data_IF_763755829539
#
_entry.id   IF_763755829539
#
_cell.length_a   1.000
_cell.length_b   1.000
_cell.length_c   1.000
_cell.angle_alpha   90.00
_cell.angle_beta   90.00
_cell.angle_gamma   90.00
#
_symmetry.space_group_name_H-M   'P 1'
#
loop_
_entity.id
_entity.type
_entity.pdbx_description
1 polymer ?
#
# COMPACT_ATOMS: atom_id res chain seq x y z
N UNK A 1 32.46 -14.89 -16.43
CA UNK A 1 31.54 -14.01 -16.55
C UNK A 1 30.53 -13.75 -17.51
N UNK A 2 31.56 -12.79 -18.48
CA UNK A 2 30.46 -12.47 -20.20
C UNK A 2 29.96 -13.79 -21.16
N UNK A 3 30.39 -14.75 -20.63
CA UNK A 3 29.95 -15.81 -21.48
C UNK A 3 28.64 -16.13 -20.78
N UNK A 4 28.44 -16.11 -19.43
CA UNK A 4 26.88 -16.68 -18.86
C UNK A 4 26.03 -15.54 -18.95
N UNK A 5 26.48 -14.39 -19.05
CA UNK A 5 25.73 -13.44 -19.60
C UNK A 5 25.13 -13.08 -20.28
N UNK A 6 25.58 -13.70 -21.18
CA UNK A 6 25.61 -13.47 -23.01
C UNK A 6 24.65 -14.76 -23.54
N UNK A 7 24.71 -15.88 -22.89
CA UNK A 7 24.17 -17.28 -22.69
C UNK A 7 22.43 -16.80 -21.73
N UNK A 8 22.74 -16.31 -21.26
CA UNK A 8 20.97 -16.17 -20.46
C UNK A 8 21.23 -16.20 -18.88
N UNK A 9 22.34 -16.23 -18.60
CA UNK A 9 23.02 -16.34 -17.17
C UNK A 9 23.04 -15.14 -16.39
N UNK A 10 22.75 -14.41 -16.50
CA UNK A 10 22.30 -12.90 -15.09
C UNK A 10 20.97 -12.94 -14.94
N UNK A 11 20.70 -11.97 -14.09
CA UNK A 11 19.46 -11.57 -13.37
C UNK A 11 19.46 -9.87 -13.83
N UNK A 12 17.88 -9.94 -14.26
CA UNK A 12 17.38 -8.86 -14.61
C UNK A 12 16.88 -7.73 -13.95
N UNK A 13 17.72 -7.17 -14.05
CA UNK A 13 18.40 -5.58 -12.99
C UNK A 13 16.57 -4.77 -13.09
N UNK A 14 16.81 -3.96 -14.50
CA UNK A 14 15.52 -3.47 -14.73
C UNK A 14 14.85 -3.68 -15.68
N UNK A 15 13.51 -4.43 -16.45
CA UNK A 15 13.13 -4.06 -17.66
C UNK A 15 12.14 -2.83 -18.03
N UNK A 16 11.59 -2.49 -19.13
CA UNK A 16 11.39 -1.42 -20.21
C UNK A 16 10.16 -2.06 -20.06
N UNK A 17 8.69 -0.86 -20.10
CA UNK A 17 7.45 -0.69 -20.67
C UNK A 17 7.23 -0.51 -21.94
N UNK A 18 6.00 -0.43 -22.16
CA UNK A 18 5.98 0.36 -23.50
C UNK A 18 5.88 2.13 -23.42
N UNK A 19 6.10 2.46 -22.25
CA UNK A 19 6.45 3.83 -22.23
C UNK A 19 7.78 4.44 -21.72
N UNK A 20 8.74 3.26 -21.16
CA UNK A 20 10.18 3.84 -20.98
C UNK A 20 10.68 2.64 -21.45
N UNK A 21 12.10 2.76 -21.78
CA UNK A 21 12.86 1.90 -22.95
C UNK A 21 14.53 2.05 -22.56
N UNK A 22 14.89 1.03 -23.01
CA UNK A 22 16.72 1.42 -22.85
C UNK A 22 16.91 1.92 -21.13
N UNK A 23 16.69 1.44 -20.23
CA UNK A 23 17.31 1.76 -19.14
C UNK A 23 18.82 1.53 -18.89
N UNK A 24 19.37 2.72 -18.38
CA UNK A 24 20.76 2.92 -18.60
C UNK A 24 21.66 3.72 -17.61
N UNK A 25 22.66 3.61 -17.25
CA UNK A 25 23.51 3.97 -16.22
C UNK A 25 23.23 4.49 -14.84
N UNK A 26 23.11 3.04 -14.42
CA UNK A 26 22.56 2.95 -13.29
C UNK A 26 23.58 3.31 -11.49
N UNK A 27 23.26 4.00 -10.82
CA UNK A 27 23.58 5.00 -9.59
C UNK A 27 23.32 4.52 -8.78
N UNK A 28 23.77 3.92 -7.29
CA UNK A 28 23.23 3.23 -6.24
C UNK A 28 23.58 5.00 -5.47
N UNK A 29 22.24 4.76 -4.60
CA UNK A 29 22.95 5.88 -3.09
C UNK A 29 21.56 5.51 -1.97
N UNK A 30 22.10 6.07 -1.10
CA UNK A 30 21.30 5.95 0.19
C UNK A 30 20.34 6.38 0.80
N UNK A 31 19.62 6.94 0.97
CA UNK A 31 18.76 8.22 1.68
C UNK A 31 19.38 8.32 3.59
N UNK A 32 19.40 9.29 3.80
CA UNK A 32 19.73 9.51 5.41
C UNK A 32 19.28 8.51 6.91
N UNK A 33 18.14 7.94 5.78
CA UNK A 33 17.04 6.99 6.88
C UNK A 33 17.41 5.31 6.51
N UNK A 34 18.64 5.28 5.93
CA UNK A 34 18.66 4.25 5.72
C UNK A 34 17.81 3.57 4.36
N UNK A 35 17.17 3.97 3.54
CA UNK A 35 16.63 3.12 2.73
C UNK A 35 17.62 3.39 1.10
N UNK A 36 17.83 2.24 0.44
CA UNK A 36 18.13 2.33 -0.77
C UNK A 36 17.84 2.79 -2.08
N UNK A 37 17.88 3.32 -2.47
CA UNK A 37 17.97 3.27 -4.11
C UNK A 37 18.62 3.68 -5.35
N UNK A 38 17.82 3.02 -6.40
CA UNK A 38 18.57 3.46 -7.69
C UNK A 38 18.41 4.89 -8.58
N UNK A 39 19.11 4.90 -9.27
CA UNK A 39 18.95 6.41 -9.81
C UNK A 39 19.05 5.56 -11.49
N UNK A 40 18.38 5.41 -12.49
CA UNK A 40 19.08 5.56 -13.97
C UNK A 40 18.23 6.43 -15.05
N UNK A 41 18.67 6.44 -15.92
CA UNK A 41 17.37 6.81 -17.05
C UNK A 41 16.71 6.10 -17.74
N UNK A 42 15.36 6.31 -18.42
CA UNK A 42 14.79 5.39 -19.27
C UNK A 42 14.67 6.71 -20.46
N UNK A 43 14.75 5.93 -22.26
CA UNK A 43 14.26 6.47 -23.12
C UNK A 43 12.78 6.68 -23.39
N UNK A 44 12.27 7.86 -23.11
CA UNK A 44 11.21 8.41 -22.78
C UNK A 44 11.20 9.10 -24.49
N UNK A 45 9.99 8.46 -25.27
CA UNK A 45 9.25 9.24 -26.72
C UNK A 45 10.49 9.30 -27.34
N UNK A 46 10.27 7.85 -27.97
CA UNK A 46 11.13 7.61 -29.09
C UNK A 46 11.15 8.43 -30.21
N UNK A 47 9.93 9.07 -30.52
CA UNK A 47 9.29 9.53 -31.67
C UNK A 47 10.01 10.97 -31.47
N UNK A 48 10.15 11.42 -30.60
CA UNK A 48 10.88 12.69 -30.33
C UNK A 48 12.27 12.60 -29.95
N UNK A 49 13.10 11.95 -30.84
CA UNK A 49 14.72 12.08 -30.50
C UNK A 49 14.91 11.49 -29.41
N UNK A 50 13.88 10.51 -28.64
CA UNK A 50 14.82 9.33 -27.41
C UNK A 50 15.11 10.53 -26.30
N UNK A 51 14.45 11.20 -25.91
CA UNK A 51 15.09 12.03 -24.65
C UNK A 51 14.96 11.27 -23.52
N UNK A 52 16.10 11.25 -23.05
CA UNK A 52 16.44 10.59 -21.45
C UNK A 52 15.80 11.41 -20.46
N UNK A 53 14.96 10.66 -19.60
CA UNK A 53 14.05 11.21 -18.15
C UNK A 53 14.79 9.94 -17.27
N UNK A 54 15.28 11.26 -16.18
CA UNK A 54 15.55 10.23 -15.01
C UNK A 54 14.56 9.69 -14.34
N UNK A 55 14.91 8.32 -13.78
CA UNK A 55 13.76 7.77 -12.90
C UNK A 55 14.62 7.48 -11.36
N UNK A 56 14.20 7.21 -10.75
CA UNK A 56 14.65 6.47 -8.89
C UNK A 56 13.68 5.48 -8.98
N UNK A 57 14.33 4.63 -8.54
CA UNK A 57 13.67 3.38 -7.94
C UNK A 57 14.57 2.85 -6.60
N UNK A 58 13.30 2.34 -5.95
CA UNK A 58 13.80 1.26 -4.61
C UNK A 58 14.81 0.13 -5.54
N UNK A 59 16.36 -0.04 -4.30
CA UNK A 59 16.97 -0.73 -4.32
C UNK A 59 16.50 -2.49 -4.05
N UNK A 60 16.14 -2.99 -4.68
CA UNK A 60 15.71 -4.41 -3.41
C UNK A 60 17.15 -5.30 -3.77
N UNK A 61 17.42 -6.04 -3.06
CA UNK A 61 18.12 -7.21 -3.15
C UNK A 61 17.51 -8.62 -3.02
N UNK A 62 18.43 -9.49 -3.99
CA UNK A 62 17.47 -10.60 -4.33
C UNK A 62 18.32 -11.67 -3.96
N UNK A 63 18.58 -13.11 -3.64
CA UNK A 63 20.06 -13.33 -3.47
C UNK A 63 21.02 -13.10 -4.28
N UNK A 64 20.84 -11.54 -3.12
CA UNK A 64 23.01 -11.00 -3.06
C UNK A 64 23.12 -10.31 -4.50
N UNK A 65 21.76 -9.61 -5.35
CA UNK A 65 21.95 -9.19 -6.69
C UNK A 65 20.57 -7.76 -6.83
N UNK A 66 20.91 -7.31 -6.80
CA UNK A 66 20.51 -5.56 -6.82
C UNK A 66 19.34 -5.59 -8.18
N UNK A 67 18.18 -5.89 -7.68
CA UNK A 67 16.92 -5.63 -8.68
C UNK A 67 16.32 -3.93 -8.27
N UNK A 68 15.63 -3.43 -9.82
CA UNK A 68 15.04 -2.67 -9.39
C UNK A 68 13.26 -2.82 -8.85
N UNK A 69 13.44 -2.19 -7.57
CA UNK A 69 11.85 -2.48 -7.38
C UNK A 69 11.07 -1.71 -8.16
N UNK A 70 9.17 -2.28 -8.52
CA UNK A 70 8.12 -1.19 -8.90
C UNK A 70 8.03 -0.36 -8.14
N UNK A 71 7.63 0.80 -9.32
CA UNK A 71 6.55 1.94 -8.52
C UNK A 71 5.13 1.49 -8.23
N UNK A 72 4.88 1.48 -7.28
CA UNK A 72 3.83 1.39 -6.69
C UNK A 72 2.27 1.47 -7.43
N UNK A 73 1.53 0.55 -7.91
CA UNK A 73 0.55 0.58 -8.84
C UNK A 73 -0.99 1.11 -8.20
N UNK A 74 -1.83 1.85 -8.99
CA UNK A 74 -3.13 1.95 -8.40
C UNK A 74 -3.96 0.92 -8.63
N UNK A 75 -4.71 0.77 -7.46
CA UNK A 75 -5.43 -0.45 -7.67
C UNK A 75 -6.39 -0.79 -5.71
N UNK A 76 -6.70 -1.87 -5.64
CA UNK A 76 -7.76 -2.19 -4.35
C UNK A 76 -6.63 -3.01 -4.21
N UNK A 77 -6.37 -3.14 -2.87
CA UNK A 77 -5.06 -3.72 -1.98
C UNK A 77 -5.26 -4.45 -0.12
N UNK A 78 -5.14 -5.35 -0.27
CA UNK A 78 -5.23 -5.99 1.46
C UNK A 78 -3.73 -5.00 1.83
N UNK A 79 -4.04 -4.34 3.08
CA UNK A 79 -2.36 -3.53 3.61
C UNK A 79 -2.51 -4.59 4.89
N UNK A 80 -1.25 -5.15 5.25
CA UNK A 80 -0.97 -5.76 6.31
C UNK A 80 0.27 -5.48 6.88
N UNK A 81 0.28 -5.58 8.26
CA UNK A 81 1.50 -5.94 8.87
C UNK A 81 2.67 -6.66 8.79
N UNK A 82 3.86 -6.55 8.58
CA UNK A 82 5.05 -7.46 8.59
C UNK A 82 4.79 -8.32 10.27
N UNK A 83 4.62 -7.16 11.14
CA UNK A 83 4.68 -7.98 12.80
C UNK A 83 3.78 -9.22 12.90
N UNK A 84 3.00 -8.84 12.23
CA UNK A 84 1.56 -9.90 12.54
C UNK A 84 1.12 -10.24 11.53
N UNK A 85 1.07 -9.72 10.82
CA UNK A 85 0.37 -10.16 9.09
C UNK A 85 -1.03 -9.39 9.40
N UNK A 86 -1.60 -8.75 10.42
CA UNK A 86 -3.06 -8.06 10.82
C UNK A 86 -3.07 -6.82 9.37
N UNK A 87 -4.31 -6.92 8.88
CA UNK A 87 -4.80 -6.31 8.00
C UNK A 87 -5.27 -4.95 8.62
N UNK A 88 -4.91 -3.45 8.02
CA UNK A 88 -5.27 -2.33 8.53
C UNK A 88 -6.84 -2.47 7.80
N UNK A 89 -7.53 -1.78 8.89
CA UNK A 89 -9.21 -1.74 8.49
C UNK A 89 -9.87 -0.48 9.20
N UNK A 90 -10.78 -0.07 8.44
CA UNK A 90 -11.55 0.71 9.18
C UNK A 90 -12.63 0.15 10.66
N UNK A 91 -12.41 0.92 11.46
CA UNK A 91 -12.62 0.33 12.80
C UNK A 91 -14.34 0.45 12.68
N UNK A 92 -15.01 -0.90 12.42
CA UNK A 92 -15.94 -0.69 12.02
C UNK A 92 -16.98 -2.40 13.07
N UNK A 93 -17.81 -2.21 13.35
CA UNK A 93 -18.02 -3.63 13.76
C UNK A 93 -18.75 -4.27 12.55
N UNK A 94 -18.63 -5.51 12.79
CA UNK A 94 -19.52 -6.23 11.27
C UNK A 94 -20.12 -6.74 12.04
N UNK A 95 -21.50 -7.15 11.67
CA UNK A 95 -22.48 -8.13 12.28
C UNK A 95 -21.86 -9.72 12.00
N UNK A 96 -21.33 -10.32 12.95
CA UNK A 96 -21.43 -11.44 12.49
C UNK A 96 -22.70 -12.05 12.44
N UNK A 97 -22.58 -12.90 11.27
CA UNK A 97 -23.89 -13.61 10.40
C UNK A 97 -23.41 -14.80 11.33
N UNK A 98 -24.69 -14.71 12.25
CA UNK A 98 -24.98 -16.39 13.10
C UNK A 98 -25.08 -17.00 12.27
N UNK A 99 -24.42 -17.80 11.49
CA UNK A 99 -24.10 -19.12 10.73
C UNK A 99 -24.94 -19.52 11.88
N UNK A 100 -26.30 -20.00 11.42
CA UNK A 100 -26.86 -21.27 12.60
C UNK A 100 -26.68 -22.26 12.73
N UNK A 101 -25.94 -22.65 13.75
CA UNK A 101 -24.93 -23.67 13.79
C UNK A 101 -26.22 -25.00 13.47
N UNK A 102 -26.35 -25.28 12.32
CA UNK A 102 -27.35 -26.60 11.95
C UNK A 102 -26.48 -27.23 13.19
N UNK A 103 -27.78 -27.94 13.98
CA UNK A 103 -27.20 -29.35 15.29
C UNK A 103 -26.69 -30.73 13.98
N UNK A 104 -26.12 -31.42 14.18
CA UNK A 104 -26.03 -32.67 13.37
C UNK A 104 -27.00 -33.61 13.12
N UNK A 105 -28.28 -32.71 13.15
CA UNK A 105 -29.66 -33.59 12.50
C UNK A 105 -30.30 -32.64 11.56
N UNK A 106 -29.83 -32.35 10.26
CA UNK A 106 -30.05 -31.82 9.12
C UNK A 106 -31.20 -32.35 9.32
N UNK A 107 -32.69 -32.03 9.22
CA UNK A 107 -33.87 -31.89 8.55
C UNK A 107 -33.92 -31.69 7.27
N UNK A 108 -34.11 -32.65 6.04
CA UNK A 108 -34.19 -32.77 4.50
C UNK A 108 -34.83 -31.52 3.96
N UNK A 109 -36.07 -31.59 4.42
CA UNK A 109 -37.43 -30.47 4.65
C UNK A 109 -36.94 -29.14 4.92
N UNK A 110 -36.13 -28.81 5.87
CA UNK A 110 -36.27 -26.96 5.61
C UNK A 110 -35.13 -26.65 5.07
N UNK A 111 -35.85 -25.18 4.37
CA UNK A 111 -35.64 -24.35 3.41
C UNK A 111 -34.01 -24.09 3.65
N UNK A 112 -33.05 -24.21 3.01
CA UNK A 112 -32.04 -23.44 2.74
C UNK A 112 -32.38 -22.16 2.73
N UNK A 113 -31.80 -20.85 3.75
CA UNK A 113 -31.91 -20.05 4.10
C UNK A 113 -31.05 -19.38 3.60
N UNK A 114 -31.02 -18.99 2.39
CA UNK A 114 -29.91 -18.44 1.29
C UNK A 114 -30.21 -16.78 2.12
N UNK A 115 -29.29 -16.42 2.77
CA UNK A 115 -29.18 -14.88 3.32
C UNK A 115 -28.90 -13.90 1.98
N UNK A 116 -29.75 -13.05 1.84
CA UNK A 116 -29.39 -12.32 0.41
C UNK A 116 -27.57 -11.95 0.08
N UNK A 117 -27.26 -12.00 -0.88
CA UNK A 117 -25.83 -11.21 -1.22
C UNK A 117 -25.97 -10.05 -0.71
N UNK A 118 -25.64 -9.47 0.24
CA UNK A 118 -25.12 -8.11 0.88
C UNK A 118 -24.45 -7.36 -0.11
N UNK A 119 -25.19 -6.32 -0.89
CA UNK A 119 -24.01 -5.53 -1.38
C UNK A 119 -23.07 -4.59 -0.89
N UNK A 120 -22.30 -4.32 -0.98
CA UNK A 120 -20.89 -2.83 -1.09
C UNK A 120 -22.05 -1.76 -0.17
N UNK A 121 -23.18 -1.47 -0.79
CA UNK A 121 -23.51 -0.23 -0.80
C UNK A 121 -24.63 -0.79 0.56
N UNK A 122 -25.46 -2.10 0.89
CA UNK A 122 -26.30 -2.20 1.90
C UNK A 122 -24.84 -2.67 3.36
N UNK A 123 -23.37 -2.70 3.01
CA UNK A 123 -22.82 -2.56 4.42
C UNK A 123 -22.46 -1.55 4.46
N UNK A 124 -21.92 -0.65 3.72
CA UNK A 124 -21.60 0.63 3.82
C UNK A 124 -22.54 1.53 4.53
N UNK A 125 -23.83 1.80 3.86
CA UNK A 125 -24.85 2.28 4.63
C UNK A 125 -25.46 1.81 6.06
N UNK A 126 -24.66 0.93 6.82
CA UNK A 126 -24.66 0.86 7.89
C UNK A 126 -23.52 1.25 9.11
N UNK A 127 -21.99 1.43 8.49
CA UNK A 127 -20.94 1.89 8.97
C UNK A 127 -21.70 3.85 9.22
N UNK A 128 -20.99 3.80 10.86
CA UNK A 128 -20.90 5.18 11.29
C UNK A 128 -20.46 6.39 10.29
N UNK A 129 -21.65 7.55 10.49
CA UNK A 129 -21.29 8.89 9.93
C UNK A 129 -20.10 9.55 10.30
N UNK A 130 -19.48 10.43 9.61
CA UNK A 130 -18.27 11.25 10.15
C UNK A 130 -16.99 9.87 10.23
N UNK A 131 -16.11 10.73 11.12
CA UNK A 131 -14.88 10.19 10.46
C UNK A 131 -14.86 8.67 11.89
N UNK A 132 -14.00 7.73 11.57
CA UNK A 132 -14.20 6.16 12.33
C UNK A 132 -12.36 6.34 12.11
N UNK A 133 -11.95 5.88 13.45
CA UNK A 133 -10.60 5.26 13.85
C UNK A 133 -10.14 4.47 12.71
N UNK A 134 -8.96 3.88 12.22
CA UNK A 134 -8.09 2.92 11.44
C UNK A 134 -7.88 2.15 13.10
N UNK A 135 -7.97 0.73 12.49
CA UNK A 135 -7.36 -0.43 13.35
C UNK A 135 -6.49 -1.25 12.21
N UNK A 136 -6.28 -2.55 13.34
CA UNK A 136 -5.77 -3.94 12.39
C UNK A 136 -5.82 -5.02 13.00
N UNK A 137 -6.29 -5.85 12.41
CA UNK A 137 -7.23 -6.99 12.16
C UNK A 137 -7.02 -8.29 11.61
N UNK A 138 -6.99 -9.27 11.86
CA UNK A 138 -7.53 -10.56 10.92
C UNK A 138 -7.88 -10.65 9.80
N UNK A 139 -7.26 -10.66 8.11
CA UNK A 139 -7.32 -10.54 7.21
C UNK A 139 -8.84 -11.84 7.29
N UNK A 140 -10.19 -10.97 6.39
CA UNK A 140 -11.33 -11.60 6.46
C UNK A 140 -12.14 -11.54 5.27
N UNK A 141 -11.42 -10.57 4.17
CA UNK A 141 -12.39 -10.06 3.29
C UNK A 141 -13.02 -9.21 3.05
N UNK A 142 -12.77 -8.47 3.90
CA UNK A 142 -14.60 -7.53 3.93
C UNK A 142 -14.29 -6.22 3.46
N UNK A 143 -15.32 -5.19 2.88
CA UNK A 143 -15.30 -4.17 2.68
C UNK A 143 -14.50 -3.05 3.43
N UNK A 144 -14.52 -2.98 4.94
CA UNK A 144 -13.93 -2.27 5.49
C UNK A 144 -12.31 -2.67 5.51
N UNK A 145 -11.83 -3.63 5.03
CA UNK A 145 -10.43 -4.01 5.15
C UNK A 145 -10.15 -3.86 3.75
N UNK A 146 -10.72 -3.52 2.46
CA UNK A 146 -10.38 -3.39 1.54
C UNK A 146 -10.27 -1.77 1.03
N UNK A 147 -8.49 -1.38 0.51
CA UNK A 147 -8.37 -0.30 0.15
C UNK A 147 -8.03 0.03 -1.60
N UNK A 148 -8.84 1.15 -2.10
CA UNK A 148 -8.45 1.55 -2.89
C UNK A 148 -7.41 2.59 -3.07
N UNK A 149 -6.23 2.05 -3.47
CA UNK A 149 -4.92 3.53 -3.52
C UNK A 149 -4.79 4.09 -4.69
N UNK A 150 -4.66 5.18 -5.02
CA UNK A 150 -4.55 5.60 -6.36
C UNK A 150 -3.82 7.10 -6.55
N UNK A 151 -3.19 7.57 -7.30
CA UNK A 151 -1.91 8.35 -7.18
C UNK A 151 -2.52 9.57 -7.10
N UNK A 152 -1.74 10.78 -6.75
CA UNK A 152 -2.15 12.11 -7.18
C UNK A 152 -1.02 12.85 -7.66
N UNK A 153 -1.05 13.02 -8.54
CA UNK A 153 0.03 13.92 -9.36
C UNK A 153 0.71 15.19 -9.34
N UNK A 154 -1.14 15.55 -9.09
CA UNK A 154 -0.73 17.20 -8.70
C UNK A 154 -0.49 17.20 -7.14
N UNK A 155 -0.38 16.17 -6.42
CA UNK A 155 0.36 16.71 -4.62
C UNK A 155 2.09 16.62 -4.89
N UNK A 156 2.62 16.78 -6.32
CA UNK A 156 3.60 16.87 -6.25
C UNK A 156 4.19 15.39 -6.17
N UNK A 157 5.90 15.32 -5.30
CA UNK A 157 6.27 14.00 -5.42
C UNK A 157 7.54 14.27 -6.75
N UNK A 158 8.08 12.72 -6.57
CA UNK A 158 9.08 12.52 -7.91
C UNK A 158 8.46 11.33 -8.84
N UNK A 159 9.18 11.05 -9.79
CA UNK A 159 9.26 9.57 -10.58
C UNK A 159 10.01 8.43 -9.14
N UNK A 160 8.70 7.45 -8.79
CA UNK A 160 9.38 6.84 -7.97
C UNK A 160 8.54 7.07 -6.51
N UNK A 161 8.53 8.33 -6.09
CA UNK A 161 8.19 8.53 -4.60
C UNK A 161 6.91 9.79 -5.09
N UNK A 162 5.55 9.29 -5.68
CA UNK A 162 4.83 10.02 -5.64
C UNK A 162 3.77 9.98 -4.83
N UNK A 163 2.38 10.55 -4.80
CA UNK A 163 1.95 10.66 -3.50
C UNK A 163 0.71 9.60 -3.56
N UNK A 164 -0.66 9.10 -2.85
CA UNK A 164 -1.48 8.80 -3.23
C UNK A 164 -2.60 8.63 -2.47
N UNK A 165 -3.48 8.98 -2.57
CA UNK A 165 -4.65 8.57 -1.55
C UNK A 165 -5.12 7.29 -1.55
N UNK A 166 -5.38 7.11 -0.15
CA UNK A 166 -5.68 5.72 0.47
C UNK A 166 -6.99 5.57 1.28
N UNK A 167 -8.03 4.94 0.35
CA UNK A 167 -9.80 5.02 0.39
C UNK A 167 -10.49 3.88 0.82
N UNK A 168 -11.24 3.46 1.59
CA UNK A 168 -12.06 1.85 1.45
C UNK A 168 -12.42 2.16 0.26
N UNK A 169 -12.06 1.02 -0.15
CA UNK A 169 -12.67 0.59 -1.56
C UNK A 169 -14.34 1.25 -1.80
N UNK A 170 -14.96 1.57 -2.83
CA UNK A 170 -16.14 1.85 -3.57
C UNK A 170 -16.35 3.15 -2.02
N UNK A 171 -15.79 3.94 -1.49
CA UNK A 171 -16.02 4.79 -0.70
C UNK A 171 -15.74 6.00 -1.08
N UNK A 172 -16.09 7.14 -0.17
CA UNK A 172 -15.19 8.41 -0.18
C UNK A 172 -14.18 8.39 1.08
N UNK A 173 -14.18 7.63 1.88
CA UNK A 173 -13.73 7.37 3.09
C UNK A 173 -11.71 7.40 3.05
N UNK A 174 -11.42 8.44 3.74
CA UNK A 174 -10.12 8.54 3.04
C UNK A 174 -9.00 8.15 4.38
N UNK A 175 -7.97 7.40 4.61
CA UNK A 175 -6.92 7.17 5.54
C UNK A 175 -6.54 8.92 5.63
N UNK A 176 -6.63 8.72 6.93
CA UNK A 176 -5.74 10.47 7.28
C UNK A 176 -5.06 10.77 8.47
N UNK A 177 -3.80 11.11 8.50
CA UNK A 177 -2.73 11.24 9.72
C UNK A 177 -3.79 12.54 10.72
N UNK A 178 -3.76 12.53 11.92
CA UNK A 178 -4.19 13.54 12.77
C UNK A 178 -3.09 14.17 13.22
N UNK A 179 -3.44 14.85 14.70
CA UNK A 179 -2.96 15.48 15.15
C UNK A 179 -2.55 14.27 16.70
N UNK A 180 -1.19 14.92 16.93
CA UNK A 180 -0.59 13.66 18.09
C UNK A 180 -0.14 12.59 17.39
N UNK A 181 0.24 12.11 15.85
CA UNK A 181 0.43 11.46 15.33
C UNK A 181 -0.39 9.65 15.41
N UNK A 182 -1.69 10.18 15.54
CA UNK A 182 -3.00 9.46 15.52
C UNK A 182 -3.16 9.04 14.20
N UNK A 183 -4.20 8.14 13.51
CA UNK A 183 -4.54 7.68 12.81
C UNK A 183 -6.52 8.20 12.63
N UNK A 184 -6.80 8.49 11.38
CA UNK A 184 -8.52 8.49 11.15
C UNK A 184 -8.91 8.06 9.68
N UNK A 185 -10.03 7.92 9.70
CA UNK A 185 -10.95 7.39 7.91
C UNK A 185 -11.74 8.53 8.01
N UNK A 186 -11.09 9.57 7.47
CA UNK A 186 -12.23 10.51 7.37
C UNK A 186 -13.05 10.61 6.26
N UNK A 187 -14.45 11.09 6.00
CA UNK A 187 -15.46 11.11 4.97
C UNK A 187 -14.89 12.41 4.30
N UNK A 188 -14.18 12.08 2.69
CA UNK A 188 -14.06 12.64 1.48
C UNK A 188 -12.75 13.33 1.82
N UNK A 189 -12.33 13.26 0.50
CA UNK A 189 -10.99 13.64 -0.11
C UNK A 189 -10.75 15.00 -0.20
N UNK A 190 -10.03 15.84 0.68
CA UNK A 190 -10.22 17.09 0.12
C UNK A 190 -8.65 17.10 -0.66
N UNK A 191 -7.78 16.68 -0.45
CA UNK A 191 -6.68 16.63 -1.36
C UNK A 191 -5.39 17.52 -0.23
N UNK A 192 -5.98 17.70 1.19
CA UNK A 192 -4.94 17.96 2.74
C UNK A 192 -3.44 17.19 3.04
N UNK A 193 -2.82 18.00 2.80
CA UNK A 193 -1.24 17.23 3.00
C UNK A 193 -1.61 15.51 3.93
N UNK A 194 -2.05 15.74 4.89
CA UNK A 194 -2.19 14.73 6.09
C UNK A 194 -3.12 13.55 5.54
N UNK A 195 -3.77 13.44 4.15
CA UNK A 195 -4.64 12.77 3.19
C UNK A 195 -3.66 11.97 2.18
N UNK A 196 -2.53 12.65 1.95
CA UNK A 196 -1.88 12.38 1.12
C UNK A 196 -0.62 11.37 1.64
N UNK A 197 -0.07 9.87 0.92
CA UNK A 197 0.20 9.44 1.25
C UNK A 197 1.70 8.79 0.31
N UNK A 198 2.92 8.81 0.61
CA UNK A 198 3.95 8.37 0.09
C UNK A 198 4.44 6.39 0.35
N UNK A 199 4.36 5.64 -0.80
CA UNK A 199 4.52 4.78 -0.21
C UNK A 199 5.94 3.89 -0.85
N UNK A 200 6.70 3.81 -0.65
CA UNK A 200 7.89 3.57 -1.12
C UNK A 200 8.05 1.75 -0.41
N UNK A 201 9.03 1.20 -1.49
CA UNK A 201 9.27 -0.24 -0.82
C UNK A 201 10.57 -0.41 -0.65
N UNK A 202 10.87 -1.01 0.58
CA UNK A 202 12.48 -1.73 1.21
C UNK A 202 13.02 -2.23 0.45
N UNK A 203 14.13 -2.68 1.02
CA UNK A 203 15.27 -3.24 0.64
C UNK A 203 15.01 -5.15 0.54
N UNK A 204 14.27 -5.19 1.38
CA UNK A 204 13.55 -6.58 1.64
C UNK A 204 12.17 -6.60 1.00
N UNK A 205 11.77 -5.98 0.13
CA UNK A 205 10.44 -5.81 -0.79
C UNK A 205 9.66 -5.46 0.45
N UNK A 206 9.47 -5.24 1.47
CA UNK A 206 8.25 -4.61 2.12
C UNK A 206 7.84 -3.13 2.06
N UNK A 207 7.28 -2.69 2.75
CA UNK A 207 7.03 -0.91 2.38
C UNK A 207 7.26 -0.02 3.43
N UNK A 208 7.34 0.76 3.44
CA UNK A 208 6.78 2.23 4.64
C UNK A 208 5.93 2.76 3.59
N UNK A 209 4.68 3.46 4.63
CA UNK A 209 3.80 4.10 4.03
C UNK A 209 4.01 5.65 5.25
N UNK A 210 4.22 6.76 4.92
CA UNK A 210 4.08 7.79 4.90
C UNK A 210 3.26 9.03 4.46
N UNK A 211 2.36 9.85 5.76
CA UNK A 211 2.18 10.55 5.57
C UNK A 211 2.66 11.95 5.15
N UNK A 212 1.97 12.93 4.12
CA UNK A 212 2.65 14.32 4.13
C UNK A 212 3.28 15.08 4.42
N UNK A 213 2.65 15.15 5.42
CA UNK A 213 2.31 15.82 6.87
C UNK A 213 1.83 15.13 7.64
N UNK A 214 1.79 15.82 9.20
CA UNK A 214 0.99 15.30 10.33
C UNK A 214 0.90 16.89 11.13
N UNK A 215 -0.30 16.85 11.22
CA UNK A 215 -0.88 18.17 11.82
C UNK A 215 -0.20 18.78 12.99
N UNK A 216 0.19 19.94 13.57
CA UNK A 216 0.81 19.98 14.41
C UNK A 216 2.66 19.61 14.14
N UNK A 217 2.91 19.15 13.38
CA UNK A 217 4.16 18.41 13.77
C UNK A 217 5.31 18.79 12.33
N UNK A 218 6.77 18.95 12.31
CA UNK A 218 7.58 18.71 11.63
C UNK A 218 8.28 17.83 11.64
N UNK A 219 8.19 16.93 12.08
CA UNK A 219 8.47 15.26 11.96
C UNK A 219 8.06 14.32 10.61
N UNK A 220 8.56 13.77 10.03
CA UNK A 220 8.38 12.79 9.35
C UNK A 220 8.11 11.42 10.00
N UNK A 221 7.13 11.25 10.33
CA UNK A 221 6.12 10.08 10.58
C UNK A 221 6.17 8.77 9.40
N UNK A 222 5.77 7.62 10.19
CA UNK A 222 5.36 6.49 9.29
C UNK A 222 4.12 5.43 10.07
N UNK A 223 3.41 4.89 8.81
CA UNK A 223 2.59 4.27 9.37
C UNK A 223 3.28 2.77 10.16
N UNK A 224 2.52 2.83 11.19
CA UNK A 224 3.34 1.73 12.34
C UNK A 224 2.39 0.91 13.15
N UNK A 225 2.61 -0.53 13.04
CA UNK A 225 1.60 -1.89 14.14
C UNK A 225 1.99 -1.63 15.21
N UNK A 226 1.24 -0.89 16.46
CA UNK A 226 2.49 -0.72 17.71
C UNK A 226 1.63 -2.04 18.50
N UNK A 227 0.54 -2.39 18.80
CA UNK A 227 -0.22 -3.29 19.42
C UNK A 227 -0.96 -4.27 18.26
N UNK A 228 -1.80 -5.19 18.81
CA UNK A 228 -2.36 -6.65 18.06
C UNK A 228 -3.75 -5.35 17.89
N UNK A 229 -3.94 -4.16 18.13
CA UNK A 229 -5.56 -3.67 17.04
C UNK A 229 -5.42 -1.85 17.28
N UNK A 230 -4.30 -1.60 17.67
CA UNK A 230 -4.43 0.22 16.89
C UNK A 230 -2.90 0.52 15.96
N UNK A 231 -2.97 0.83 14.65
CA UNK A 231 -2.01 1.46 13.83
C UNK A 231 -2.32 2.97 14.75
N UNK A 232 -0.06 3.25 14.41
CA UNK A 232 -0.15 4.67 14.75
C UNK A 232 1.04 5.44 13.59
N UNK A 233 1.60 6.67 14.28
CA UNK A 233 1.94 7.23 13.70
C UNK A 233 3.44 7.39 14.27
N UNK A 234 4.78 6.74 14.17
CA UNK A 234 5.48 6.96 14.63
C UNK A 234 7.32 7.65 13.99
N UNK A 235 8.32 7.94 14.28
CA UNK A 235 9.36 7.58 13.97
C UNK A 235 9.90 6.51 13.24
N UNK A 236 10.40 6.66 11.77
CA UNK A 236 10.97 5.63 10.70
C UNK A 236 11.95 5.00 11.59
N UNK A 237 11.97 3.45 11.87
CA UNK A 237 13.09 2.73 12.45
C UNK A 237 13.49 1.28 11.72
N UNK A 238 13.98 1.49 10.60
CA UNK A 238 14.49 0.56 9.98
C UNK A 238 14.51 -1.12 10.26
N UNK A 239 15.21 -0.73 11.28
CA UNK A 239 15.52 -2.49 11.79
C UNK A 239 14.06 -2.31 13.01
N UNK A 240 13.02 -2.25 12.46
CA UNK A 240 11.77 -2.38 13.28
C UNK A 240 10.74 -3.37 12.25
N UNK A 241 10.44 -3.61 12.60
CA UNK A 241 8.99 -4.68 11.50
C UNK A 241 7.96 -3.86 11.69
N UNK A 242 7.70 -3.42 13.03
CA UNK A 242 6.25 -2.43 13.28
C UNK A 242 5.74 -1.55 12.34
N UNK A 243 7.27 -0.77 11.50
CA UNK A 243 6.91 0.15 10.55
C UNK A 243 6.93 -0.34 9.21
N UNK A 244 6.73 -1.77 8.67
CA UNK A 244 6.49 -2.13 7.58
C UNK A 244 5.49 -3.01 7.23
N UNK A 245 5.14 -2.71 6.23
CA UNK A 245 3.55 -3.37 5.42
C UNK A 245 3.97 -4.05 4.43
N UNK A 246 3.02 -4.79 4.18
CA UNK A 246 3.19 -5.63 3.06
C UNK A 246 1.47 -5.53 2.16
N UNK A 247 1.95 -5.21 0.91
CA UNK A 247 0.54 -5.20 -0.02
C UNK A 247 -0.18 -6.19 -0.87
N UNK A 248 -1.31 -7.07 -0.92
CA UNK A 248 -1.43 -7.51 -1.66
C UNK A 248 -2.76 -7.35 -2.57
N UNK A 249 -2.60 -6.86 -4.21
CA UNK A 249 -3.64 -6.31 -4.91
C UNK A 249 -4.65 -7.42 -4.84
N UNK A 250 -5.87 -7.04 -5.05
CA UNK A 250 -6.81 -7.64 -5.10
C UNK A 250 -7.56 -7.83 -6.38
N UNK A 251 -7.98 -8.82 -7.14
CA UNK A 251 -8.58 -8.82 -8.35
C UNK A 251 -9.68 -9.26 -7.57
N UNK A 252 -10.69 -8.34 -8.79
CA UNK A 252 -12.41 -8.99 -8.72
C UNK A 252 -12.96 -9.34 -10.26
#
# INVERSE_FOLDING_TARGET
>A
MGRDMVAGGGKMVADGDDRQFGAGHFGRYIEDDGVEKMSFHWEADLDRSARSVLAIRPLIWENDWPVSGDLFRNGVYEISSVRRGYALELAVDFERQQIARRGWRMDPDEPIVSYPNQTLEDVVGKWPSGNVDARIGDWMNRPHQRWSITAVPEAGGYLGGQYYKICIEGTDRVLTAVEGAELSVNEGFTGAPEQLWRIEQLTDGTFRIMPKAVPGSDCQYVLTSVADSTPTLAKWDFTSDNCKWNFRQLSF
#
